data_IF_807788108990
#
_entry.id   IF_807788108990
#
_cell.length_a   1.000
_cell.length_b   1.000
_cell.length_c   1.000
_cell.angle_alpha   90.00
_cell.angle_beta   90.00
_cell.angle_gamma   90.00
#
_symmetry.space_group_name_H-M   'P 1'
#
loop_
_entity.id
_entity.type
_entity.pdbx_description
1 polymer ?
#
# COMPACT_ATOMS: atom_id res chain seq x y z
N UNK A 1 -38.41 9.13 14.74
CA UNK A 1 -37.11 9.52 14.07
C UNK A 1 -36.59 8.60 13.31
N UNK A 2 -35.64 8.08 12.02
CA UNK A 2 -34.86 7.47 11.62
C UNK A 2 -33.29 7.93 11.56
N UNK A 3 -32.69 6.87 11.68
CA UNK A 3 -31.21 7.43 12.22
C UNK A 3 -30.09 6.44 11.25
N UNK A 4 -29.51 7.38 10.30
CA UNK A 4 -28.80 6.53 9.23
C UNK A 4 -27.18 6.05 10.27
N UNK A 5 -26.72 5.26 10.39
CA UNK A 5 -25.45 5.31 11.39
C UNK A 5 -24.46 4.32 10.01
N UNK A 6 -23.35 5.30 9.75
CA UNK A 6 -22.41 4.83 8.52
C UNK A 6 -20.97 5.13 9.37
N UNK A 7 -20.61 4.08 9.33
CA UNK A 7 -19.09 4.15 10.22
C UNK A 7 -18.07 3.37 9.09
N UNK A 8 -17.07 3.92 9.32
CA UNK A 8 -15.77 3.27 8.34
C UNK A 8 -14.60 4.24 8.45
N UNK A 9 -13.39 3.43 7.82
CA UNK A 9 -12.24 4.14 7.54
C UNK A 9 -11.73 5.12 7.11
N UNK A 10 -12.41 5.26 5.74
CA UNK A 10 -12.51 6.33 5.01
C UNK A 10 -11.23 6.80 4.53
N UNK A 11 -10.30 5.65 4.39
CA UNK A 11 -8.78 5.83 4.10
C UNK A 11 -8.32 5.23 2.37
N UNK A 12 -8.65 6.24 1.74
CA UNK A 12 -9.46 7.04 1.59
C UNK A 12 -11.01 6.83 1.18
N UNK A 13 -12.42 7.69 1.54
CA UNK A 13 -13.43 8.05 1.02
C UNK A 13 -13.27 7.84 -0.37
N UNK A 14 -13.90 7.20 -1.12
CA UNK A 14 -14.49 6.82 -2.65
C UNK A 14 -15.83 6.64 -2.99
N UNK A 15 -15.60 6.81 -4.48
CA UNK A 15 -17.08 6.85 -4.87
C UNK A 15 -17.92 5.03 -4.57
N UNK A 16 -17.66 4.48 -4.34
CA UNK A 16 -18.36 3.40 -3.88
C UNK A 16 -18.79 3.76 -2.36
N UNK A 17 -18.25 4.58 -1.22
CA UNK A 17 -18.85 4.89 -0.30
C UNK A 17 -19.86 6.09 -0.35
N UNK A 18 -19.84 6.75 -1.48
CA UNK A 18 -20.68 7.97 -1.66
C UNK A 18 -21.53 7.06 -2.51
N UNK A 19 -22.03 6.18 -3.33
CA UNK A 19 -22.76 5.51 -3.78
C UNK A 19 -23.72 4.82 -2.79
N UNK A 20 -23.18 3.82 -2.08
CA UNK A 20 -23.67 3.38 -0.59
C UNK A 20 -24.53 4.24 0.17
N UNK A 21 -24.10 5.66 0.71
CA UNK A 21 -24.48 6.15 1.27
C UNK A 21 -25.85 6.61 0.27
N UNK A 22 -25.73 7.56 -1.09
CA UNK A 22 -26.44 7.97 -1.59
C UNK A 22 -27.84 7.04 -1.65
N UNK A 23 -27.56 5.93 -2.15
CA UNK A 23 -29.11 4.84 -2.44
C UNK A 23 -29.14 4.30 -0.97
N UNK A 24 -28.94 4.54 0.41
CA UNK A 24 -29.53 4.53 1.60
C UNK A 24 -30.66 5.62 1.66
N UNK A 25 -29.47 6.88 1.13
CA UNK A 25 -30.49 7.71 1.55
C UNK A 25 -32.40 7.97 0.87
N UNK A 26 -31.79 7.24 0.01
CA UNK A 26 -32.89 7.52 -1.06
C UNK A 26 -34.05 6.57 -0.58
N UNK A 27 -33.77 4.83 0.01
CA UNK A 27 -34.45 3.87 0.48
C UNK A 27 -35.09 4.32 1.75
N UNK A 28 -33.54 4.85 2.70
CA UNK A 28 -34.44 4.70 4.52
C UNK A 28 -34.97 6.03 4.81
N UNK A 29 -34.89 6.99 3.64
CA UNK A 29 -34.91 8.82 4.17
C UNK A 29 -35.06 8.99 5.56
N UNK A 30 -33.85 9.01 5.88
CA UNK A 30 -33.64 9.11 7.39
C UNK A 30 -33.71 10.82 7.64
N UNK A 31 -34.03 10.98 8.90
CA UNK A 31 -34.32 12.07 9.58
C UNK A 31 -32.58 12.98 9.95
N UNK A 32 -31.92 12.43 10.57
CA UNK A 32 -30.66 12.27 10.74
C UNK A 32 -29.48 10.86 10.43
N UNK A 33 -28.34 11.96 9.65
CA UNK A 33 -27.41 10.90 9.93
C UNK A 33 -25.93 10.65 10.83
N UNK A 34 -25.39 10.21 11.30
CA UNK A 34 -24.26 9.85 11.87
C UNK A 34 -23.13 9.25 10.83
N UNK A 35 -21.83 9.79 10.73
CA UNK A 35 -20.61 9.62 10.15
C UNK A 35 -19.90 9.28 11.14
N UNK A 36 -19.42 8.07 11.44
CA UNK A 36 -18.44 7.64 12.19
C UNK A 36 -16.93 7.32 11.13
N UNK A 37 -15.75 8.13 11.72
CA UNK A 37 -14.70 8.01 11.02
C UNK A 37 -13.70 6.99 12.32
N UNK A 38 -13.47 5.52 11.88
CA UNK A 38 -13.12 4.93 13.07
C UNK A 38 -11.91 5.41 13.02
N UNK A 39 -11.40 5.30 14.79
CA UNK A 39 -9.80 5.40 15.40
C UNK A 39 -9.77 4.49 14.57
N UNK A 40 -9.13 3.30 14.86
CA UNK A 40 -8.68 2.24 14.64
C UNK A 40 -10.29 1.01 14.65
N UNK A 41 -9.95 0.46 13.12
CA UNK A 41 -11.25 -0.34 12.83
C UNK A 41 -10.73 -1.93 13.57
N UNK A 42 -11.67 -2.35 14.17
CA UNK A 42 -11.46 -3.54 15.02
C UNK A 42 -10.90 -5.04 14.10
N UNK A 43 -11.32 -5.10 13.02
CA UNK A 43 -11.23 -6.08 11.66
C UNK A 43 -10.29 -5.11 10.53
N UNK A 44 -9.68 -4.49 10.50
CA UNK A 44 -8.55 -4.25 9.67
C UNK A 44 -7.14 -3.67 10.43
N UNK A 45 -6.23 -3.27 9.75
CA UNK A 45 -5.08 -2.87 10.21
C UNK A 45 -5.22 -1.46 10.45
N UNK A 46 -4.33 -0.97 11.65
CA UNK A 46 -4.04 0.42 11.84
C UNK A 46 -3.91 1.58 10.37
N UNK A 47 -4.38 2.55 10.02
CA UNK A 47 -4.96 2.82 9.04
C UNK A 47 -3.55 4.39 9.63
N UNK A 48 -2.52 3.87 8.43
CA UNK A 48 -1.18 5.25 8.73
C UNK A 48 -1.77 6.84 8.53
N UNK A 49 -3.13 6.72 7.34
CA UNK A 49 -3.15 8.49 7.43
C UNK A 49 -3.88 8.77 9.21
N UNK A 50 -3.62 10.28 8.95
CA UNK A 50 -4.04 10.63 10.06
C UNK A 50 -6.00 10.74 10.08
N UNK A 51 -6.42 10.63 11.62
CA UNK A 51 -7.56 10.94 11.77
C UNK A 51 -7.96 11.96 11.09
N UNK A 52 -7.71 12.94 11.25
CA UNK A 52 -8.24 14.55 10.99
C UNK A 52 -8.50 14.66 9.68
N UNK A 53 -7.46 13.78 8.70
CA UNK A 53 -7.62 14.04 7.32
C UNK A 53 -8.33 13.13 6.39
N UNK A 54 -8.65 12.13 7.56
CA UNK A 54 -9.56 11.05 6.59
C UNK A 54 -10.96 11.54 7.16
N UNK A 55 -11.44 12.17 8.23
CA UNK A 55 -12.31 13.08 8.71
C UNK A 55 -12.52 14.35 7.57
N UNK A 56 -11.69 15.09 7.42
CA UNK A 56 -11.61 16.08 6.37
C UNK A 56 -12.19 15.28 5.02
N UNK A 57 -11.59 14.05 4.38
CA UNK A 57 -11.75 13.57 3.15
C UNK A 57 -13.60 13.01 3.58
N UNK A 58 -13.63 12.79 4.13
CA UNK A 58 -15.15 12.31 4.42
C UNK A 58 -16.12 13.28 4.64
N UNK A 59 -16.06 14.33 5.40
CA UNK A 59 -16.46 15.54 5.12
C UNK A 59 -16.85 16.22 3.74
N UNK A 60 -15.75 16.13 3.06
CA UNK A 60 -15.94 16.85 1.53
C UNK A 60 -16.78 16.10 0.98
N UNK A 61 -17.03 14.76 0.93
CA UNK A 61 -17.57 13.79 0.22
C UNK A 61 -18.99 13.93 0.64
N UNK A 62 -19.27 13.52 1.98
CA UNK A 62 -20.78 13.28 2.15
C UNK A 62 -21.31 14.56 3.05
N UNK A 63 -21.13 15.87 3.44
CA UNK A 63 -21.95 17.03 3.90
C UNK A 63 -22.97 17.67 2.87
N UNK A 64 -23.00 17.39 1.47
CA UNK A 64 -23.56 17.59 0.22
C UNK A 64 -24.55 16.66 0.35
N UNK A 65 -24.67 15.29 0.60
CA UNK A 65 -25.66 14.51 -0.02
C UNK A 65 -26.79 14.63 1.04
N UNK A 66 -26.73 14.92 2.36
CA UNK A 66 -27.90 15.17 3.67
C UNK A 66 -27.90 16.55 4.03
N UNK A 67 -28.96 16.99 4.47
CA UNK A 67 -28.88 18.02 5.30
C UNK A 67 -28.60 18.24 6.81
N UNK A 68 -28.61 17.21 7.38
CA UNK A 68 -28.59 16.71 8.90
C UNK A 68 -27.45 15.53 8.83
N UNK A 69 -26.27 15.93 9.00
CA UNK A 69 -25.21 15.00 9.04
C UNK A 69 -24.40 15.35 10.19
N UNK A 70 -24.27 14.47 10.71
CA UNK A 70 -23.37 14.62 12.18
C UNK A 70 -21.83 13.85 12.08
N UNK A 71 -20.79 14.52 11.68
CA UNK A 71 -19.48 13.58 11.75
C UNK A 71 -18.80 13.61 13.56
N UNK A 72 -19.53 12.47 14.08
CA UNK A 72 -18.98 12.44 15.19
C UNK A 72 -17.81 11.50 15.94
N UNK A 73 -17.20 12.75 16.67
CA UNK A 73 -15.84 11.63 17.49
C UNK A 73 -16.07 10.49 18.52
N UNK A 74 -17.06 10.17 19.02
CA UNK A 74 -16.93 9.23 19.89
C UNK A 74 -15.77 8.02 19.76
N UNK A 75 -15.56 7.49 18.78
CA UNK A 75 -14.95 6.18 18.08
C UNK A 75 -13.32 7.04 17.93
N UNK A 76 -13.49 7.70 18.06
CA UNK A 76 -12.22 8.59 18.03
C UNK A 76 -11.19 9.26 19.15
N UNK A 77 -12.39 10.09 20.09
CA UNK A 77 -12.39 10.06 21.57
C UNK A 77 -11.83 8.61 22.67
N UNK A 78 -12.28 7.71 22.35
CA UNK A 78 -11.58 6.37 22.58
C UNK A 78 -10.11 5.73 22.61
N UNK A 79 -9.61 6.65 21.78
CA UNK A 79 -8.09 6.06 21.04
C UNK A 79 -8.11 4.48 21.56
N UNK A 80 -8.46 3.96 21.00
CA UNK A 80 -8.72 2.15 20.90
C UNK A 80 -9.99 1.75 19.80
N UNK A 81 -9.89 0.62 19.87
CA UNK A 81 -10.62 -0.32 18.90
C UNK A 81 -12.08 -0.02 19.52
N UNK A 82 -13.07 0.72 18.73
CA UNK A 82 -14.65 0.76 19.11
C UNK A 82 -15.44 -0.56 17.87
N UNK A 83 -16.35 -1.12 18.79
CA UNK A 83 -17.38 -1.87 18.14
C UNK A 83 -18.08 -1.31 18.08
N UNK A 84 -19.25 -1.43 16.87
CA UNK A 84 -20.45 -0.52 16.15
C UNK A 84 -21.59 -1.22 17.46
N UNK A 85 -21.80 -2.70 18.35
CA UNK A 85 -22.31 -2.17 19.59
C UNK A 85 -22.04 -1.29 20.43
N UNK A 86 -21.19 -1.16 20.72
CA UNK A 86 -20.19 0.57 21.56
C UNK A 86 -21.22 1.68 20.86
N UNK A 87 -20.69 1.62 19.81
CA UNK A 87 -21.28 2.75 18.39
C UNK A 87 -23.19 2.71 18.55
N UNK A 88 -23.71 1.84 18.41
CA UNK A 88 -25.17 1.90 18.47
C UNK A 88 -25.82 2.23 19.93
N UNK A 89 -24.58 1.72 21.05
CA UNK A 89 -25.61 1.88 22.57
C UNK A 89 -25.24 3.42 22.84
N UNK A 90 -24.24 3.82 21.92
CA UNK A 90 -24.20 5.47 22.30
C UNK A 90 -25.08 6.61 21.34
N UNK A 91 -25.38 5.83 20.40
CA UNK A 91 -26.43 6.58 19.59
C UNK A 91 -27.86 6.95 19.74
N UNK A 92 -27.90 4.79 20.43
CA UNK A 92 -29.31 4.70 21.45
C UNK A 92 -29.52 5.59 22.64
N UNK A 93 -28.66 5.90 23.82
CA UNK A 93 -28.52 6.67 24.53
C UNK A 93 -29.12 8.05 24.02
N UNK A 94 -28.88 8.54 23.21
CA UNK A 94 -28.62 10.07 22.66
C UNK A 94 -30.45 10.25 22.35
N UNK A 95 -30.43 8.93 21.58
CA UNK A 95 -31.77 9.39 20.42
C UNK A 95 -32.81 7.85 21.08
N UNK A 96 -33.27 7.64 22.50
CA UNK A 96 -33.97 6.59 23.26
C UNK A 96 -35.42 5.84 21.97
N UNK A 97 -35.53 6.64 21.62
CA UNK A 97 -36.79 6.76 20.75
C UNK A 97 -36.46 6.50 19.61
N UNK A 98 -35.38 6.31 18.86
CA UNK A 98 -35.34 6.61 17.26
C UNK A 98 -35.43 5.57 16.87
N UNK A 99 -35.47 4.74 15.78
CA UNK A 99 -35.19 3.65 14.57
C UNK A 99 -33.83 4.28 13.98
N UNK A 100 -33.05 3.15 14.56
CA UNK A 100 -32.01 2.97 14.01
C UNK A 100 -31.37 2.14 12.72
N UNK A 101 -30.86 2.42 11.86
CA UNK A 101 -29.78 1.75 10.99
C UNK A 101 -28.98 1.69 10.59
N UNK A 102 -28.14 0.67 10.54
CA UNK A 102 -26.86 0.57 10.43
C UNK A 102 -26.26 0.16 8.77
N UNK A 103 -25.49 1.03 8.25
CA UNK A 103 -25.36 0.73 6.67
C UNK A 103 -23.96 0.32 6.35
N UNK A 104 -23.70 -0.59 5.56
CA UNK A 104 -22.91 -1.71 5.34
C UNK A 104 -22.50 -2.10 4.13
N UNK A 105 -21.29 -2.40 3.59
CA UNK A 105 -21.06 -3.08 2.14
C UNK A 105 -21.31 -4.25 2.17
N UNK A 106 -21.09 -5.14 0.83
CA UNK A 106 -21.32 -6.50 1.06
C UNK A 106 -20.19 -7.28 1.69
N UNK A 107 -19.68 -6.66 1.52
CA UNK A 107 -17.77 -7.07 1.94
C UNK A 107 -17.85 -7.40 3.62
N UNK A 108 -18.13 -6.05 4.05
CA UNK A 108 -18.76 -6.14 5.31
C UNK A 108 -20.35 -6.86 6.09
N UNK A 109 -20.97 -6.93 5.12
CA UNK A 109 -22.54 -7.68 5.53
C UNK A 109 -21.83 -9.20 5.67
N UNK A 110 -21.31 -10.02 5.16
CA UNK A 110 -20.49 -11.51 4.93
C UNK A 110 -20.10 -11.84 6.39
N UNK A 111 -19.41 -10.50 7.26
CA UNK A 111 -19.13 -11.07 8.93
C UNK A 111 -19.43 -10.39 9.77
N UNK A 112 -20.93 -9.80 9.45
CA UNK A 112 -21.56 -9.09 10.46
C UNK A 112 -22.28 -10.28 11.52
N UNK A 113 -22.46 -11.22 11.74
CA UNK A 113 -22.54 -12.45 12.20
C UNK A 113 -21.40 -12.57 13.44
N UNK A 114 -20.35 -12.76 12.99
CA UNK A 114 -19.18 -12.97 13.97
C UNK A 114 -18.51 -11.31 14.42
N UNK A 115 -19.29 -10.19 14.76
CA UNK A 115 -19.15 -9.04 15.16
C UNK A 115 -19.29 -9.30 16.52
N UNK A 116 -18.69 -8.40 17.43
CA UNK A 116 -18.56 -8.81 18.82
C UNK A 116 -20.11 -8.02 19.19
N UNK A 117 -21.14 -9.03 19.45
CA UNK A 117 -22.12 -8.66 20.50
C UNK A 117 -23.35 -8.26 18.88
N UNK A 118 -23.14 -9.14 18.42
CA UNK A 118 -23.65 -9.17 16.91
C UNK A 118 -25.37 -9.13 17.13
N UNK A 119 -25.73 -10.37 18.01
CA UNK A 119 -27.23 -9.97 18.61
C UNK A 119 -27.89 -8.68 19.11
N UNK A 120 -26.95 -8.08 19.94
CA UNK A 120 -27.11 -6.56 20.27
C UNK A 120 -27.36 -6.03 19.15
N UNK A 121 -26.76 -5.61 18.18
CA UNK A 121 -27.04 -5.00 16.89
C UNK A 121 -28.49 -5.76 16.01
N UNK A 122 -28.72 -6.80 15.99
CA UNK A 122 -29.64 -7.21 15.16
C UNK A 122 -30.98 -6.98 15.87
N UNK A 123 -30.83 -6.80 17.14
CA UNK A 123 -32.05 -6.14 18.18
C UNK A 123 -32.44 -5.14 17.72
N UNK A 124 -31.44 -4.33 17.97
CA UNK A 124 -31.47 -2.74 17.79
C UNK A 124 -31.15 -1.52 16.52
N UNK A 125 -30.96 -2.65 15.10
CA UNK A 125 -31.19 -1.57 14.47
C UNK A 125 -31.21 -2.52 13.27
N UNK A 126 -31.45 -1.92 12.21
CA UNK A 126 -32.07 -3.07 11.16
C UNK A 126 -30.58 -2.20 10.18
N UNK A 127 -30.00 -3.25 9.48
CA UNK A 127 -28.62 -3.17 8.41
C UNK A 127 -29.56 -2.99 7.34
N UNK A 128 -28.70 -1.88 6.66
CA UNK A 128 -28.67 -1.51 4.98
C UNK A 128 -27.60 -1.89 4.39
N UNK A 129 -27.67 -2.70 3.54
CA UNK A 129 -26.83 -3.56 2.97
C UNK A 129 -26.42 -3.14 1.45
N UNK A 130 -25.58 -2.33 1.03
CA UNK A 130 -25.37 -2.74 -0.38
C UNK A 130 -24.12 -3.37 -0.92
N UNK A 131 -25.14 -4.06 -2.22
CA UNK A 131 -24.85 -5.10 -3.13
C UNK A 131 -23.18 -4.39 -3.73
N UNK A 132 -22.41 -5.20 -4.25
CA UNK A 132 -21.17 -4.91 -5.26
C UNK A 132 -21.07 -6.31 -5.85
N UNK A 133 -21.37 -5.90 -7.52
CA UNK A 133 -20.73 -6.89 -8.21
C UNK A 133 -19.90 -7.78 -8.35
N UNK A 134 -20.27 -9.65 -8.23
CA UNK A 134 -19.40 -10.59 -8.23
C UNK A 134 -19.35 -10.52 -6.29
N UNK A 135 -20.00 -10.09 -5.45
CA UNK A 135 -20.27 -10.91 -4.27
C UNK A 135 -21.64 -11.77 -4.46
N UNK A 136 -21.11 -13.10 -3.56
CA UNK A 136 -23.21 -13.89 -4.25
C UNK A 136 -23.66 -12.96 -2.88
N UNK A 137 -25.50 -13.25 -3.15
CA UNK A 137 -26.41 -13.10 -2.18
C UNK A 137 -26.22 -13.07 -1.06
N UNK A 138 -26.60 -12.03 -0.02
CA UNK A 138 -26.40 -12.17 1.06
C UNK A 138 -28.00 -12.70 1.63
N UNK A 139 -28.02 -13.21 1.78
CA UNK A 139 -29.43 -13.77 2.82
C UNK A 139 -29.26 -13.83 4.21
N UNK A 140 -29.52 -12.74 4.58
CA UNK A 140 -29.59 -12.11 6.38
C UNK A 140 -30.47 -12.87 6.62
N UNK A 141 -30.04 -13.47 7.99
CA UNK A 141 -31.08 -14.34 9.06
C UNK A 141 -31.69 -12.97 10.46
N UNK A 142 -31.32 -11.75 9.74
CA UNK A 142 -31.27 -10.83 10.40
C UNK A 142 -31.91 -9.67 9.95
N UNK A 143 -32.56 -8.94 10.66
CA UNK A 143 -33.37 -7.98 10.37
C UNK A 143 -32.64 -6.78 9.42
N UNK A 144 -32.67 -7.10 7.84
CA UNK A 144 -31.99 -6.16 7.11
C UNK A 144 -32.96 -5.53 5.63
N UNK A 145 -32.54 -4.34 4.81
CA UNK A 145 -32.77 -4.28 3.84
C UNK A 145 -31.64 -4.10 2.70
N UNK A 146 -32.02 -4.87 1.91
CA UNK A 146 -31.01 -4.73 0.73
C UNK A 146 -30.76 -3.83 -0.37
N UNK A 147 -29.96 -2.97 -0.76
CA UNK A 147 -30.19 -1.87 -1.39
C UNK A 147 -30.39 -2.40 -3.55
N UNK A 148 -30.91 -1.85 -3.96
CA UNK A 148 -31.16 -1.68 -5.23
C UNK A 148 -29.80 -2.03 -6.32
N UNK A 149 -29.45 -0.64 -5.89
CA UNK A 149 -28.29 -0.37 -6.99
C UNK A 149 -26.97 -1.01 -6.57
N UNK A 150 -26.20 -1.32 -7.52
CA UNK A 150 -25.00 -2.04 -7.25
C UNK A 150 -24.14 -0.97 -7.49
N UNK A 151 -22.89 -1.16 -6.57
CA UNK A 151 -21.74 -0.34 -5.45
C UNK A 151 -20.51 -0.33 -7.46
N UNK A 152 -20.08 0.62 -7.28
CA UNK A 152 -18.70 0.29 -8.23
C UNK A 152 -17.24 -0.55 -7.46
N UNK A 153 -16.78 -1.05 -8.23
CA UNK A 153 -15.91 -1.80 -8.14
C UNK A 153 -14.67 -1.31 -7.71
N UNK A 154 -14.75 -0.69 -7.10
CA UNK A 154 -13.34 0.10 -6.13
C UNK A 154 -13.38 -0.13 -5.10
N UNK A 155 -12.11 -0.11 -4.18
CA UNK A 155 -11.97 0.13 -2.41
C UNK A 155 -10.80 1.06 -2.38
N UNK A 156 -10.74 1.61 -1.04
CA UNK A 156 -9.38 2.38 -0.74
C UNK A 156 -8.28 1.39 -0.73
N UNK A 157 -7.94 0.09 -0.71
CA UNK A 157 -6.52 -0.36 -0.80
C UNK A 157 -6.08 -0.03 -2.03
N UNK A 158 -7.22 -0.41 -3.41
CA UNK A 158 -6.77 -0.22 -4.94
C UNK A 158 -6.28 0.75 -4.89
N UNK A 159 -7.06 2.10 -4.71
CA UNK A 159 -6.56 3.54 -4.65
C UNK A 159 -5.20 3.87 -3.95
N UNK A 160 -5.01 3.50 -2.76
CA UNK A 160 -3.71 3.65 -2.23
C UNK A 160 -2.92 2.88 -3.06
N UNK A 161 -3.05 2.35 -3.38
CA UNK A 161 -1.79 1.00 -4.25
C UNK A 161 -1.47 2.05 -5.41
N UNK A 162 -2.82 2.44 -6.19
CA UNK A 162 -2.41 2.98 -7.57
C UNK A 162 -1.64 4.59 -7.31
N UNK A 163 -2.10 4.97 -6.16
CA UNK A 163 -1.27 6.68 -6.09
C UNK A 163 0.19 5.74 -6.19
N UNK A 164 0.77 5.08 -4.77
CA UNK A 164 1.93 4.69 -4.65
C UNK A 164 2.61 3.65 -6.42
N UNK A 165 1.83 3.45 -6.65
CA UNK A 165 2.92 3.19 -7.58
C UNK A 165 2.77 3.81 -9.14
N UNK A 166 1.79 4.81 -9.31
CA UNK A 166 1.74 5.56 -10.10
C UNK A 166 2.45 7.31 -9.88
N UNK A 167 2.43 7.80 -8.60
CA UNK A 167 3.20 8.77 -8.03
C UNK A 167 1.64 10.10 -8.85
N UNK A 168 0.54 9.58 -8.49
CA UNK A 168 -0.19 10.79 -9.08
C UNK A 168 -1.76 10.10 -8.58
N UNK A 169 -2.53 10.74 -7.84
CA UNK A 169 -4.26 10.42 -8.16
C UNK A 169 -4.78 10.01 -9.24
N UNK A 170 -5.59 8.61 -9.53
CA UNK A 170 -6.24 7.73 -10.22
C UNK A 170 -7.33 9.17 -10.83
N UNK A 171 -7.36 8.79 -12.04
CA UNK A 171 -8.87 9.22 -12.93
C UNK A 171 -9.94 9.29 -11.91
N UNK A 172 -9.79 8.13 -11.49
CA UNK A 172 -11.68 7.16 -10.94
C UNK A 172 -11.31 7.62 -9.21
N UNK A 173 -10.50 8.83 -8.87
CA UNK A 173 -11.16 9.48 -7.58
C UNK A 173 -11.85 10.58 -7.58
N UNK A 174 -12.11 10.73 -6.94
CA UNK A 174 -13.28 11.87 -6.58
C UNK A 174 -12.67 13.01 -6.41
N UNK A 175 -12.85 14.07 -7.47
CA UNK A 175 -11.51 15.46 -7.42
C UNK A 175 -11.75 15.73 -6.47
N UNK A 176 -12.37 16.10 -5.76
CA UNK A 176 -12.37 16.58 -4.17
C UNK A 176 -11.61 16.24 -3.36
N UNK A 177 -11.39 15.10 -3.58
CA UNK A 177 -9.92 14.55 -2.21
C UNK A 177 -8.98 14.70 -3.13
N UNK A 178 -8.54 14.42 -4.59
CA UNK A 178 -7.26 15.38 -5.15
C UNK A 178 -6.31 16.12 -4.51
N UNK A 179 -7.34 16.87 -3.89
CA UNK A 179 -6.23 18.32 -3.81
C UNK A 179 -6.15 18.05 -2.28
N UNK A 180 -6.47 17.14 -1.29
CA UNK A 180 -6.36 16.69 -0.11
C UNK A 180 -5.00 15.91 -0.04
N UNK A 181 -5.49 15.08 -0.90
CA UNK A 181 -4.45 14.04 -1.41
C UNK A 181 -2.93 14.30 -1.62
N UNK A 182 -2.70 15.40 -2.68
CA UNK A 182 -1.66 16.30 -3.26
C UNK A 182 -1.01 16.83 -2.01
N UNK A 183 -1.82 17.67 -1.33
CA UNK A 183 -1.60 18.80 -0.43
C UNK A 183 -0.63 18.32 0.64
N UNK A 184 -1.21 16.97 1.03
CA UNK A 184 -0.48 16.54 2.21
C UNK A 184 0.12 15.02 1.96
N UNK A 185 0.49 14.77 0.52
CA UNK A 185 1.59 14.01 0.13
C UNK A 185 1.17 12.96 0.40
N UNK A 186 -0.50 12.23 0.66
CA UNK A 186 -0.93 10.72 0.65
C UNK A 186 -0.43 9.82 -0.08
N UNK A 187 -0.22 8.69 0.88
CA UNK A 187 -0.45 7.33 -0.15
C UNK A 187 0.83 6.82 -1.08
N UNK A 188 2.36 7.67 -0.04
CA UNK A 188 3.56 7.65 -0.93
C UNK A 188 3.77 8.52 -2.21
N UNK A 189 3.30 9.67 -2.27
CA UNK A 189 3.35 11.19 -3.22
C UNK A 189 4.17 11.81 -2.01
N UNK A 190 4.57 11.64 -0.99
CA UNK A 190 5.96 12.31 -0.25
C UNK A 190 7.05 11.96 -0.88
N UNK A 191 7.49 10.11 -1.06
CA UNK A 191 8.17 9.25 -1.66
C UNK A 191 8.24 9.51 -3.43
N UNK A 192 7.37 9.85 -3.62
CA UNK A 192 7.65 10.52 -5.42
C UNK A 192 7.89 11.70 -5.86
N UNK A 193 7.33 13.02 -4.98
CA UNK A 193 7.71 13.83 -5.18
C UNK A 193 9.55 14.34 -4.46
N UNK A 194 9.86 13.75 -3.12
CA UNK A 194 11.16 13.27 -2.92
C UNK A 194 11.89 12.79 -4.28
N UNK A 195 11.77 11.77 -4.74
CA UNK A 195 12.40 11.46 -6.20
C UNK A 195 12.38 12.27 -7.22
N UNK A 196 11.59 12.93 -7.69
CA UNK A 196 11.45 13.62 -8.65
C UNK A 196 12.29 14.85 -8.62
N UNK A 197 12.60 15.19 -6.90
CA UNK A 197 13.20 16.68 -6.84
C UNK A 197 14.58 16.48 -6.47
N UNK A 198 15.28 14.98 -6.54
CA UNK A 198 16.61 14.89 -6.48
C UNK A 198 16.96 13.53 -7.35
N UNK A 199 16.25 12.95 -7.74
CA UNK A 199 17.06 12.11 -9.14
C UNK A 199 16.91 12.79 -10.25
N UNK A 200 17.53 12.37 -11.62
CA UNK A 200 17.06 12.58 -12.60
C UNK A 200 16.11 12.37 -13.05
N UNK A 201 15.24 12.77 -14.17
CA UNK A 201 13.96 12.44 -14.81
C UNK A 201 14.58 10.65 -15.58
N UNK A 202 14.98 10.50 -15.97
CA UNK A 202 15.56 9.36 -16.79
C UNK A 202 15.51 8.20 -15.49
N UNK A 203 16.13 8.64 -14.28
CA UNK A 203 16.54 7.64 -12.79
C UNK A 203 14.90 7.27 -12.46
N UNK A 204 14.61 8.54 -12.39
CA UNK A 204 13.15 8.31 -11.53
C UNK A 204 11.99 8.04 -12.52
N UNK A 205 12.11 7.65 -13.65
CA UNK A 205 11.37 6.79 -14.64
C UNK A 205 11.54 4.98 -14.49
N UNK A 206 13.09 5.01 -14.36
CA UNK A 206 13.17 3.87 -14.30
C UNK A 206 12.99 3.28 -13.07
N UNK A 207 13.53 4.00 -11.85
CA UNK A 207 12.66 3.28 -10.35
C UNK A 207 11.30 2.90 -10.11
N UNK A 208 10.40 3.61 -11.68
CA UNK A 208 8.73 3.34 -11.96
C UNK A 208 8.48 2.72 -12.38
N UNK A 209 9.52 1.84 -13.13
CA UNK A 209 9.51 0.68 -14.01
C UNK A 209 9.86 -0.34 -13.31
N UNK A 210 10.75 -0.47 -12.51
CA UNK A 210 11.13 -1.39 -11.37
C UNK A 210 9.90 -1.51 -10.53
N UNK A 211 9.65 -0.67 -9.40
CA UNK A 211 8.22 -0.89 -8.95
C UNK A 211 7.12 -1.64 -9.32
N UNK A 212 6.64 -1.42 -10.49
CA UNK A 212 5.49 -1.97 -11.67
C UNK A 212 6.09 -3.37 -11.38
N UNK A 213 7.53 -3.48 -12.16
CA UNK A 213 7.89 -5.00 -12.49
C UNK A 213 7.76 -5.99 -11.25
N UNK A 214 8.40 -5.10 -10.09
CA UNK A 214 8.28 -5.85 -8.62
C UNK A 214 7.06 -5.94 -8.14
N UNK A 215 5.80 -5.57 -8.40
CA UNK A 215 4.67 -5.57 -7.83
C UNK A 215 4.48 -6.54 -8.90
N UNK A 216 4.12 -6.90 -10.17
CA UNK A 216 4.33 -7.78 -11.42
C UNK A 216 4.54 -9.33 -10.34
N UNK A 217 5.92 -9.15 -10.57
CA UNK A 217 6.19 -10.36 -9.93
C UNK A 217 5.83 -10.84 -8.36
N UNK A 218 5.88 -9.38 -7.88
CA UNK A 218 5.36 -10.65 -6.42
C UNK A 218 3.63 -10.75 -6.41
N UNK A 219 3.24 -10.60 -7.50
CA UNK A 219 1.95 -11.62 -7.75
C UNK A 219 1.88 -12.52 -8.15
N UNK A 220 2.92 -13.00 -8.82
CA UNK A 220 3.21 -14.15 -9.57
C UNK A 220 3.38 -15.07 -8.41
N UNK A 221 4.57 -14.61 -7.85
CA UNK A 221 4.80 -15.41 -6.82
C UNK A 221 4.53 -15.00 -5.32
N UNK A 222 3.45 -14.76 -4.94
CA UNK A 222 2.17 -14.77 -3.72
C UNK A 222 3.45 -14.18 -2.40
N UNK A 223 4.15 -12.66 -3.12
CA UNK A 223 4.79 -11.57 -2.04
C UNK A 223 3.81 -10.65 -1.90
N UNK A 224 4.06 -9.56 -1.31
CA UNK A 224 3.21 -8.61 -0.57
C UNK A 224 3.60 -7.23 -1.67
N UNK A 225 2.44 -7.49 -1.94
CA UNK A 225 2.81 -6.33 -3.46
C UNK A 225 2.99 -4.51 -3.15
N UNK A 226 2.73 -4.23 -1.94
CA UNK A 226 3.59 -3.08 -1.19
C UNK A 226 4.27 -2.87 -1.14
N UNK A 227 4.32 -3.99 -0.30
CA UNK A 227 6.36 -4.23 0.38
C UNK A 227 7.11 -4.10 -1.28
N UNK A 228 6.65 -4.96 -2.40
CA UNK A 228 7.65 -4.71 -3.60
C UNK A 228 7.80 -4.02 -4.18
N UNK A 229 6.31 -2.87 -4.38
CA UNK A 229 6.38 -1.56 -4.74
C UNK A 229 6.97 -0.33 -4.15
N UNK A 230 7.01 -0.39 -2.76
CA UNK A 230 7.65 0.60 -2.37
C UNK A 230 9.18 0.40 -2.05
N UNK A 231 9.66 -1.23 -2.42
CA UNK A 231 11.16 -1.69 -2.38
C UNK A 231 11.71 -1.60 -3.86
N UNK A 232 10.61 -1.29 -4.73
CA UNK A 232 10.99 -0.68 -6.44
C UNK A 232 11.31 0.61 -6.72
N UNK A 233 10.38 1.30 -5.48
CA UNK A 233 10.47 2.92 -5.61
C UNK A 233 11.71 3.62 -4.86
N UNK A 234 11.86 2.63 -3.87
CA UNK A 234 13.43 3.11 -2.58
C UNK A 234 14.62 2.48 -2.93
N UNK A 235 14.74 1.29 -4.26
CA UNK A 235 15.90 0.97 -4.32
C UNK A 235 16.96 1.83 -4.47
N UNK A 236 16.70 3.08 -5.39
CA UNK A 236 18.17 3.83 -6.04
C UNK A 236 17.68 4.98 -5.55
N UNK A 237 17.49 5.26 -4.15
CA UNK A 237 16.76 6.53 -3.72
C UNK A 237 18.08 7.45 -3.20
N UNK A 238 19.63 6.33 -2.99
CA UNK A 238 20.50 6.39 -2.83
C UNK A 238 21.31 7.30 -3.97
N UNK A 239 20.64 6.79 -5.02
CA UNK A 239 21.50 7.48 -6.18
C UNK A 239 21.60 9.07 -6.60
N UNK A 240 20.84 9.58 -5.34
CA UNK A 240 20.43 11.13 -5.23
C UNK A 240 21.92 11.73 -5.09
N UNK A 241 22.50 10.80 -4.38
CA UNK A 241 24.21 11.32 -4.13
C UNK A 241 25.13 11.02 -4.99
N UNK A 242 26.07 11.70 -5.16
CA UNK A 242 27.49 11.27 -5.88
C UNK A 242 28.09 10.63 -4.96
N UNK A 243 28.73 9.62 -5.72
CA UNK A 243 29.99 8.77 -4.92
C UNK A 243 30.85 9.03 -3.91
N UNK A 244 31.28 10.60 -3.81
CA UNK A 244 32.12 10.82 -2.53
C UNK A 244 30.86 11.33 -1.38
N UNK A 245 29.64 11.34 -1.86
CA UNK A 245 28.81 12.08 -0.86
C UNK A 245 28.22 11.32 -0.37
N UNK A 246 28.13 9.51 -0.98
CA UNK A 246 27.81 8.16 -0.73
C UNK A 246 28.72 7.59 0.59
N UNK A 247 30.03 8.10 0.10
CA UNK A 247 31.42 7.70 1.21
C UNK A 247 31.27 8.56 2.18
N UNK A 248 31.12 9.59 2.32
CA UNK A 248 31.33 10.63 3.54
C UNK A 248 29.37 9.96 4.30
N UNK A 249 28.48 9.89 3.92
CA UNK A 249 26.94 9.53 4.05
C UNK A 249 27.23 8.58 4.74
N UNK A 250 27.86 7.15 4.40
CA UNK A 250 28.65 5.92 4.85
C UNK A 250 29.43 5.90 6.51
N UNK A 251 30.58 7.03 6.40
CA UNK A 251 31.06 7.45 7.63
C UNK A 251 30.32 7.55 8.35
N UNK A 252 29.65 8.69 8.48
CA UNK A 252 28.89 10.00 9.17
C UNK A 252 27.59 9.20 9.70
N UNK A 253 27.05 8.14 8.66
CA UNK A 253 26.08 7.79 9.57
C UNK A 253 26.30 6.26 10.57
N UNK A 254 27.63 6.00 9.97
CA UNK A 254 28.26 4.79 10.69
C UNK A 254 27.56 3.54 10.18
N UNK A 255 27.64 3.18 8.58
CA UNK A 255 26.17 2.14 8.21
C UNK A 255 27.08 0.82 8.44
N UNK A 256 26.83 -0.08 8.78
CA UNK A 256 27.15 -1.66 9.08
C UNK A 256 27.52 -1.96 7.56
N UNK A 257 28.09 -1.83 6.79
CA UNK A 257 28.14 -2.43 5.16
C UNK A 257 29.40 -3.51 5.48
N UNK A 258 29.15 -4.63 4.88
CA UNK A 258 30.06 -5.90 4.66
C UNK A 258 31.13 -5.60 3.48
N UNK A 259 32.45 -5.44 3.48
CA UNK A 259 33.06 -4.92 2.62
C UNK A 259 33.25 -3.42 2.60
N UNK A 260 33.11 -2.98 3.49
CA UNK A 260 32.72 -1.34 3.11
C UNK A 260 33.91 -0.56 2.27
N UNK A 261 35.63 -0.21 3.06
CA UNK A 261 36.55 -0.71 2.84
C UNK A 261 37.07 -0.60 1.14
N UNK A 262 36.61 -1.87 0.74
CA UNK A 262 36.95 -2.64 -0.70
C UNK A 262 36.08 -1.37 -1.64
N UNK A 263 34.30 -1.75 -0.97
CA UNK A 263 33.16 -1.12 -1.84
C UNK A 263 34.04 0.26 -2.02
N UNK A 264 34.51 1.32 -0.73
CA UNK A 264 34.79 2.73 -0.87
C UNK A 264 35.41 3.10 -2.37
N UNK A 265 36.72 1.99 -1.87
CA UNK A 265 37.91 2.64 -2.94
C UNK A 265 37.60 1.73 -4.66
N UNK A 266 36.99 0.53 -4.93
CA UNK A 266 36.82 0.19 -6.44
C UNK A 266 35.78 0.02 -6.74
N UNK A 267 34.55 0.28 -5.62
CA UNK A 267 33.22 0.49 -6.35
C UNK A 267 32.25 1.21 -5.72
N UNK A 268 32.79 2.43 -5.24
CA UNK A 268 31.99 3.39 -4.90
C UNK A 268 30.07 3.60 -5.63
N UNK A 269 29.73 3.32 -6.43
CA UNK A 269 28.62 3.27 -7.31
C UNK A 269 27.49 2.32 -6.19
N UNK A 270 28.25 1.00 -6.01
CA UNK A 270 27.61 0.24 -4.69
C UNK A 270 27.11 0.39 -3.50
N UNK A 271 27.73 1.59 -3.35
CA UNK A 271 26.66 1.93 -2.13
C UNK A 271 25.61 2.83 -1.84
N UNK A 272 25.04 2.79 -3.21
CA UNK A 272 23.77 3.04 -2.97
C UNK A 272 23.09 2.40 -2.62
N UNK A 273 23.13 1.44 -2.50
CA UNK A 273 22.04 0.02 -2.10
C UNK A 273 21.56 0.61 -0.39
N UNK A 274 22.77 0.04 0.41
CA UNK A 274 22.76 0.62 1.99
C UNK A 274 22.49 1.92 2.36
N UNK A 275 22.77 2.60 1.23
CA UNK A 275 22.56 3.72 1.29
C UNK A 275 21.17 4.23 1.23
N UNK A 276 20.22 4.11 0.20
CA UNK A 276 18.71 4.12 -0.11
C UNK A 276 18.03 3.65 0.80
N UNK A 277 18.43 2.26 1.37
CA UNK A 277 17.78 1.53 2.50
C UNK A 277 17.49 2.11 4.08
N UNK A 278 18.83 3.02 4.03
CA UNK A 278 19.24 3.64 5.54
C UNK A 278 18.12 5.02 5.03
N UNK A 279 17.76 5.79 4.03
CA UNK A 279 17.00 6.53 3.55
C UNK A 279 15.96 5.98 3.74
N UNK A 280 15.45 5.16 3.31
CA UNK A 280 13.94 4.37 3.35
C UNK A 280 13.98 4.13 4.82
N UNK A 281 14.40 3.78 5.74
CA UNK A 281 14.59 3.87 7.17
C UNK A 281 14.38 5.36 7.68
N UNK A 282 15.23 6.69 7.42
CA UNK A 282 15.31 7.46 8.22
C UNK A 282 14.60 8.55 7.78
N UNK A 283 14.45 8.30 6.50
CA UNK A 283 13.65 9.56 5.67
C UNK A 283 12.14 9.61 5.32
N UNK A 284 11.90 8.20 5.06
CA UNK A 284 10.34 7.90 4.92
C UNK A 284 9.87 7.26 5.90
N UNK A 285 10.28 6.75 6.93
CA UNK A 285 9.84 6.27 8.32
C UNK A 285 9.10 4.61 7.88
N UNK A 286 10.37 3.79 7.02
CA UNK A 286 9.78 2.22 6.62
C UNK A 286 10.46 1.47 7.70
N UNK A 287 9.50 0.86 8.35
CA UNK A 287 9.84 -0.14 9.02
C UNK A 287 9.29 -1.72 9.03
N UNK A 288 9.30 -2.24 7.61
CA UNK A 288 9.06 -3.63 7.45
C UNK A 288 10.76 -3.64 7.37
N UNK A 289 10.90 -4.75 7.79
CA UNK A 289 13.03 -5.06 8.01
C UNK A 289 13.00 -5.94 6.46
N UNK A 290 11.94 -6.64 5.99
CA UNK A 290 11.98 -7.14 4.32
C UNK A 290 12.31 -6.41 3.20
N UNK A 291 11.56 -4.98 3.36
CA UNK A 291 11.67 -4.06 2.39
C UNK A 291 13.47 -3.46 2.94
N UNK A 292 13.49 -2.94 3.99
CA UNK A 292 14.49 -2.53 3.94
C UNK A 292 15.81 -3.69 3.52
N UNK A 293 16.22 -4.58 3.80
CA UNK A 293 16.61 -5.85 3.59
C UNK A 293 16.73 -6.00 1.81
N UNK A 294 15.82 -6.04 1.29
CA UNK A 294 15.55 -6.05 0.06
C UNK A 294 16.22 -5.13 -0.77
N UNK A 295 15.84 -3.64 -0.35
CA UNK A 295 16.52 -2.59 -0.49
C UNK A 295 18.18 -2.82 -0.97
N UNK A 296 18.47 -3.04 0.46
CA UNK A 296 20.00 -2.84 0.91
C UNK A 296 20.56 -4.11 0.13
N UNK A 297 20.20 -5.46 -0.44
CA UNK A 297 20.58 -5.86 -1.08
C UNK A 297 20.42 -6.36 -2.72
N UNK A 298 19.43 -5.22 -3.00
CA UNK A 298 19.44 -5.30 -4.66
C UNK A 298 20.67 -5.54 -5.61
N UNK A 299 21.77 -5.19 -5.17
CA UNK A 299 23.06 -5.04 -6.01
C UNK A 299 24.00 -5.99 -5.95
N UNK A 300 24.51 -6.49 -4.81
CA UNK A 300 24.64 -7.52 -4.43
C UNK A 300 24.53 -8.81 -3.86
N UNK A 301 23.17 -9.08 -3.43
CA UNK A 301 22.32 -10.17 -3.24
C UNK A 301 22.95 -9.98 -1.34
N UNK A 302 22.42 -11.32 -1.16
CA UNK A 302 23.55 -11.64 0.20
C UNK A 302 22.95 -13.32 0.92
N UNK A 303 23.36 -13.82 1.54
CA UNK A 303 23.05 -15.17 2.71
C UNK A 303 21.32 -14.88 2.66
N UNK A 304 20.99 -16.18 2.58
CA UNK A 304 19.44 -16.56 2.53
C UNK A 304 18.43 -15.28 1.96
N UNK A 305 18.85 -15.37 1.28
CA UNK A 305 18.02 -14.18 0.08
C UNK A 305 16.30 -14.71 0.03
N UNK A 306 15.53 -13.69 0.53
CA UNK A 306 13.88 -13.81 0.78
C UNK A 306 13.37 -13.97 -0.73
N UNK A 307 12.21 -14.44 -0.46
CA UNK A 307 10.99 -13.93 -2.02
C UNK A 307 11.19 -12.46 -2.50
N UNK A 308 11.08 -11.54 -1.29
CA UNK A 308 11.28 -10.05 -2.10
C UNK A 308 12.55 -9.33 -2.53
N UNK A 309 13.55 -10.02 -1.32
CA UNK A 309 15.17 -9.65 -2.38
C UNK A 309 15.33 -10.11 -3.58
N UNK A 310 15.03 -11.77 -4.13
CA UNK A 310 15.24 -11.91 -5.54
C UNK A 310 14.17 -11.36 -6.60
N UNK A 311 12.98 -10.95 -6.08
CA UNK A 311 12.02 -9.90 -6.91
C UNK A 311 12.77 -8.74 -7.03
N UNK A 312 12.78 -8.06 -6.02
CA UNK A 312 13.76 -6.91 -6.41
C UNK A 312 14.77 -6.78 -7.61
N UNK A 313 15.81 -7.91 -7.29
CA UNK A 313 17.10 -7.60 -8.25
C UNK A 313 16.35 -7.86 -9.55
N UNK A 314 16.07 -8.79 -9.82
CA UNK A 314 15.24 -9.54 -10.96
C UNK A 314 14.80 -8.41 -11.67
N UNK A 315 13.43 -7.57 -11.10
CA UNK A 315 13.08 -6.28 -11.13
C UNK A 315 13.95 -5.38 -11.82
N UNK A 316 14.88 -5.07 -11.55
CA UNK A 316 15.99 -3.99 -11.73
C UNK A 316 16.72 -4.38 -13.07
N UNK A 317 16.85 -5.94 -13.24
CA UNK A 317 17.08 -5.95 -14.37
C UNK A 317 16.57 -6.32 -15.55
N UNK A 318 15.18 -6.31 -15.03
CA UNK A 318 14.21 -6.51 -16.14
C UNK A 318 13.76 -5.39 -16.64
N UNK A 319 13.87 -3.81 -16.53
CA UNK A 319 13.01 -3.10 -16.25
C UNK A 319 13.62 -1.72 -17.31
N UNK A 320 12.34 -1.18 -17.65
CA UNK A 320 12.52 -0.48 -19.41
C UNK A 320 13.91 -0.05 -19.32
N UNK A 321 14.86 0.00 -20.31
CA UNK A 321 16.00 0.62 -20.63
C UNK A 321 17.05 -0.31 -20.63
N UNK A 322 16.85 -1.53 -19.74
CA UNK A 322 18.04 -2.46 -20.02
C UNK A 322 18.19 -3.01 -21.65
N UNK A 323 19.45 -4.20 -21.96
CA UNK A 323 19.19 -4.23 -23.31
C UNK A 323 17.92 -5.70 -23.84
N UNK A 324 16.95 -5.15 -24.99
CA UNK A 324 15.80 -6.14 -25.14
C UNK A 324 16.27 -7.95 -24.98
N UNK A 325 17.46 -7.98 -25.48
CA UNK A 325 17.94 -9.14 -25.29
C UNK A 325 17.97 -9.76 -23.43
N UNK A 326 18.97 -9.12 -22.55
CA UNK A 326 19.17 -9.59 -21.31
C UNK A 326 17.41 -9.85 -20.73
N UNK A 327 16.70 -8.58 -21.26
CA UNK A 327 15.12 -8.95 -20.55
C UNK A 327 14.58 -9.94 -21.06
N UNK A 328 14.91 -10.75 -22.01
CA UNK A 328 14.22 -11.46 -22.69
C UNK A 328 14.93 -13.25 -22.14
N UNK A 329 16.38 -13.08 -22.14
CA UNK A 329 16.75 -13.80 -21.14
C UNK A 329 16.31 -14.26 -19.37
N UNK A 330 16.35 -13.46 -18.90
CA UNK A 330 15.41 -13.28 -17.86
C UNK A 330 14.04 -13.57 -17.29
N UNK A 331 13.55 -13.07 -18.32
CA UNK A 331 11.91 -13.33 -18.33
C UNK A 331 11.90 -14.80 -18.59
N UNK A 332 12.65 -15.62 -20.03
CA UNK A 332 12.32 -16.79 -20.23
C UNK A 332 12.47 -17.91 -19.16
N UNK A 333 13.42 -17.85 -18.08
CA UNK A 333 13.93 -18.06 -16.92
C UNK A 333 13.00 -18.03 -15.98
N UNK A 334 12.49 -16.69 -15.39
CA UNK A 334 11.44 -16.71 -14.90
C UNK A 334 9.61 -17.56 -14.65
N UNK A 335 9.55 -18.05 -16.30
CA UNK A 335 8.70 -19.01 -16.73
C UNK A 335 9.04 -20.41 -15.71
N UNK A 336 10.26 -20.47 -15.50
CA UNK A 336 10.81 -22.15 -14.94
C UNK A 336 10.64 -22.05 -13.63
N UNK A 337 11.06 -20.83 -12.36
CA UNK A 337 11.16 -20.92 -11.40
C UNK A 337 11.88 -19.38 -10.91
N UNK A 338 11.32 -18.90 -9.60
CA UNK A 338 12.19 -17.07 -9.67
C UNK A 338 13.78 -17.75 -9.05
N UNK A 339 13.88 -18.96 -8.91
CA UNK A 339 15.72 -18.89 -8.85
C UNK A 339 16.09 -19.19 -10.24
N UNK A 340 15.90 -19.42 -11.19
CA UNK A 340 15.90 -19.66 -12.61
C UNK A 340 15.95 -17.97 -12.75
N UNK A 341 15.45 -17.77 -12.57
CA UNK A 341 15.38 -15.83 -13.00
C UNK A 341 16.18 -15.17 -12.50
N UNK A 342 16.44 -15.72 -11.28
CA UNK A 342 17.50 -14.79 -10.16
C UNK A 342 19.13 -15.64 -11.19
N UNK A 343 19.05 -16.36 -10.91
CA UNK A 343 20.63 -17.29 -11.85
C UNK A 343 20.33 -16.27 -13.63
N UNK A 344 20.12 -15.96 -14.11
CA UNK A 344 19.71 -15.30 -15.65
C UNK A 344 19.74 -14.37 -15.28
N UNK A 345 19.23 -13.17 -14.06
CA UNK A 345 19.88 -12.00 -13.95
C UNK A 345 21.15 -11.74 -13.59
N UNK A 346 21.65 -12.77 -12.52
CA UNK A 346 22.95 -12.58 -11.77
C UNK A 346 24.07 -13.09 -13.49
N UNK A 347 23.36 -13.71 -14.09
CA UNK A 347 24.67 -14.38 -15.02
C UNK A 347 24.88 -12.58 -16.27
N UNK A 348 23.38 -12.22 -16.40
CA UNK A 348 23.27 -10.54 -17.33
C UNK A 348 24.60 -9.71 -16.40
N UNK A 349 23.71 -9.27 -15.15
CA UNK A 349 25.07 -8.93 -14.40
C UNK A 349 26.53 -9.09 -14.27
N UNK A 350 27.09 -9.91 -13.99
CA UNK A 350 27.91 -10.97 -13.61
C UNK A 350 29.60 -10.50 -15.63
N UNK A 351 28.13 -10.95 -16.90
CA UNK A 351 28.81 -10.42 -18.05
C UNK A 351 29.16 -9.12 -17.94
N UNK A 352 28.15 -8.38 -17.84
CA UNK A 352 28.34 -7.06 -17.89
C UNK A 352 29.36 -6.34 -17.08
N UNK A 353 29.76 -6.46 -15.95
CA UNK A 353 30.63 -6.37 -14.92
C UNK A 353 32.40 -6.36 -15.50
N UNK A 354 32.28 -8.03 -15.74
CA UNK A 354 33.45 -8.01 -16.39
C UNK A 354 34.05 -7.79 -17.90
N UNK A 355 32.70 -7.49 -18.55
CA UNK A 355 32.81 -6.53 -20.44
C UNK A 355 32.79 -5.19 -20.60
N UNK A 356 33.27 -4.85 -18.90
CA UNK A 356 33.23 -3.21 -19.08
C UNK A 356 34.47 -3.09 -18.05
N UNK A 357 34.92 -3.98 -17.37
CA UNK A 357 36.14 -4.03 -16.86
C UNK A 357 35.78 -3.00 -15.32
N UNK A 358 35.06 -3.59 -14.61
CA UNK A 358 34.30 -3.12 -13.47
C UNK A 358 35.32 -4.34 -12.23
N UNK A 359 35.35 -3.66 -11.20
CA UNK A 359 35.45 -4.76 -10.35
C UNK A 359 33.93 -5.62 -9.75
N UNK A 360 34.77 -6.68 -9.44
CA UNK A 360 33.78 -7.82 -9.03
C UNK A 360 33.81 -7.90 -7.74
N UNK A 361 32.68 -7.92 -6.90
CA UNK A 361 32.06 -7.79 -5.76
C UNK A 361 32.30 -9.14 -5.38
N UNK A 362 33.36 -9.51 -3.97
CA UNK A 362 33.23 -10.78 -3.98
C UNK A 362 31.36 -11.44 -3.12
N UNK A 363 30.50 -10.22 -2.58
CA UNK A 363 29.29 -11.17 -2.56
C UNK A 363 28.01 -11.50 -4.01
N UNK A 364 28.85 -10.45 -4.75
CA UNK A 364 27.99 -10.88 -6.03
C UNK A 364 28.45 -12.34 -6.52
N UNK A 365 29.86 -12.76 -6.74
CA UNK A 365 30.34 -13.83 -7.11
C UNK A 365 29.68 -15.53 -6.07
N UNK A 366 29.84 -15.08 -4.96
CA UNK A 366 29.21 -15.50 -3.92
C UNK A 366 27.60 -15.90 -4.14
N UNK A 367 27.23 -15.09 -4.31
CA UNK A 367 25.45 -15.06 -5.05
C UNK A 367 25.30 -16.07 -6.05
N UNK A 368 26.13 -15.70 -6.92
CA UNK A 368 26.19 -16.64 -8.17
C UNK A 368 26.42 -17.62 -8.19
N UNK A 369 27.28 -18.45 -7.27
CA UNK A 369 27.59 -19.91 -7.14
C UNK A 369 26.90 -20.49 -5.87
N UNK A 370 25.99 -19.60 -5.12
CA UNK A 370 24.88 -20.37 -4.17
C UNK A 370 23.45 -20.20 -5.18
N UNK A 371 23.47 -19.55 -6.03
CA UNK A 371 22.18 -19.69 -6.73
C UNK A 371 22.15 -21.12 -7.83
N UNK A 372 23.66 -20.90 -8.01
CA UNK A 372 23.79 -22.00 -9.11
C UNK A 372 23.77 -23.53 -8.36
N UNK A 373 23.84 -23.59 -7.76
CA UNK A 373 24.30 -25.03 -6.57
C UNK A 373 22.82 -25.62 -5.89
N UNK A 374 21.98 -24.26 -6.18
CA UNK A 374 20.74 -24.23 -5.46
C UNK A 374 19.36 -25.00 -6.98
N UNK A 375 19.94 -24.55 -7.83
CA UNK A 375 19.32 -25.18 -9.14
C UNK A 375 19.84 -26.22 -10.35
N UNK A 376 21.34 -26.88 -9.33
CA UNK A 376 21.42 -28.56 -10.01
C UNK A 376 20.57 -29.56 -9.13
#
# INVERSE_FOLDING_TARGET
MKILIYGGTFDPVHQGHQKLFSSALKEIKPDLCYIFVSYNSPYKEKSQTPYSLRKEMAKQVFTHLHKKIIFDDFEYKKHRKVYTCETLKYVKQKHPKAELFILVGTDCAADVTKWKNAEYNFKNATFVIGLRQGFKQVKPEFRARILKDFLPKISSTALRFQIMLNGKTPKNMLPELSEIINRNALYGLDIHNWLKKYLKAPRYNHTLAVAKEAASLAKIYGEDINNATLSGLLHDAGKSLTKEQMIAYVKEHKLKIKGVKELCNYAPALLHAPVSAHLAKTKFGVKSKEVLQAVSRHTLGGKDMTVLDKILMIADMCSKGRRPQDIKLIKSALKKSLDEGLLAAEKVKLIYTVTTNKWLAPDGIKLWNETLLKNK
#
